data_IF_750698564916
#
_entry.id   IF_750698564916
#
_cell.length_a   1.000
_cell.length_b   1.000
_cell.length_c   1.000
_cell.angle_alpha   90.00
_cell.angle_beta   90.00
_cell.angle_gamma   90.00
#
_symmetry.space_group_name_H-M   'P 1'
#
loop_
_entity.id
_entity.type
_entity.pdbx_description
1 polymer ?
#
# COMPACT_ATOMS: atom_id res chain seq x y z
N UNK A 1 -11.31 26.21 -8.01
CA UNK A 1 -10.94 26.02 -7.69
C UNK A 1 -10.83 24.81 -7.92
N UNK A 2 -10.80 24.70 -7.75
CA UNK A 2 -10.08 23.69 -7.74
C UNK A 2 -10.40 23.23 -7.70
N UNK A 3 -9.87 22.71 -8.01
CA UNK A 3 -9.42 22.20 -7.30
C UNK A 3 -9.17 21.59 -6.90
N UNK A 4 -9.20 21.52 -7.35
CA UNK A 4 -8.71 21.09 -7.09
C UNK A 4 -7.73 20.27 -7.00
N UNK A 5 -7.86 20.74 -7.08
CA UNK A 5 -7.55 20.19 -6.77
C UNK A 5 -7.31 19.54 -6.29
N UNK A 6 -7.29 18.93 -6.38
CA UNK A 6 -7.07 18.07 -5.81
C UNK A 6 -6.74 17.53 -6.00
N UNK A 7 -6.24 17.59 -7.00
CA UNK A 7 -5.66 17.43 -7.15
C UNK A 7 -4.79 17.24 -7.29
N UNK A 8 -5.38 17.91 -7.35
CA UNK A 8 -4.15 17.73 -7.49
C UNK A 8 -3.66 17.55 -6.36
N UNK A 9 -3.53 16.20 -6.85
CA UNK A 9 -2.89 14.49 -6.90
C UNK A 9 -1.19 15.12 -6.65
N UNK A 10 -0.33 14.84 -6.28
CA UNK A 10 0.88 14.51 -5.71
C UNK A 10 1.25 13.59 -7.25
N UNK A 11 1.83 13.70 -8.14
CA UNK A 11 2.07 12.96 -9.45
C UNK A 11 2.38 11.69 -9.36
N UNK A 12 3.26 11.08 -7.99
CA UNK A 12 3.88 9.70 -7.77
C UNK A 12 1.79 9.17 -7.69
N UNK A 13 0.77 9.78 -6.84
CA UNK A 13 -0.50 8.91 -6.59
C UNK A 13 -0.86 9.25 -8.26
N UNK A 14 -0.63 9.74 -8.85
CA UNK A 14 -1.54 9.70 -10.49
C UNK A 14 -1.41 8.61 -11.14
N UNK A 15 -2.60 7.17 -11.53
CA UNK A 15 -2.40 6.20 -11.59
C UNK A 15 -2.54 5.42 -11.21
N UNK A 16 -2.69 5.83 -9.93
CA UNK A 16 -3.16 4.72 -8.87
C UNK A 16 -4.26 4.25 -8.92
N UNK A 17 -5.24 5.08 -9.25
CA UNK A 17 -6.87 4.39 -9.94
C UNK A 17 -6.77 2.98 -10.35
N UNK A 18 -5.69 2.76 -10.94
CA UNK A 18 -5.64 1.36 -12.15
C UNK A 18 -5.32 0.42 -11.00
N UNK A 19 -4.63 0.88 -9.96
CA UNK A 19 -4.63 -0.48 -8.61
C UNK A 19 -5.64 -1.02 -8.46
N UNK A 20 -6.57 0.37 -7.79
CA UNK A 20 -8.04 0.15 -7.03
C UNK A 20 -8.85 -0.27 -8.00
N UNK A 21 -9.03 -0.35 -9.13
CA UNK A 21 -10.04 -0.81 -9.78
C UNK A 21 -9.30 -2.11 -10.00
N UNK A 22 -8.15 -2.45 -10.18
CA UNK A 22 -7.70 -4.19 -10.71
C UNK A 22 -8.29 -4.91 -9.22
N UNK A 23 -7.70 -4.41 -7.63
CA UNK A 23 -8.36 -4.46 -6.79
C UNK A 23 -9.77 -4.71 -6.51
N UNK A 24 -10.47 -3.99 -6.84
CA UNK A 24 -12.15 -4.31 -7.44
C UNK A 24 -12.45 -5.18 -8.08
N UNK A 25 -11.89 -5.24 -9.05
CA UNK A 25 -12.17 -6.80 -10.09
C UNK A 25 -11.80 -7.66 -9.25
N UNK A 26 -10.72 -8.03 -8.46
CA UNK A 26 -10.40 -9.10 -8.00
C UNK A 26 -11.15 -9.52 -6.26
N UNK A 27 -11.81 -8.32 -5.95
CA UNK A 27 -12.80 -8.90 -4.85
C UNK A 27 -14.10 -9.22 -5.47
N UNK A 28 -14.46 -8.87 -6.59
CA UNK A 28 -15.95 -9.49 -7.54
C UNK A 28 -15.48 -10.58 -7.77
N UNK A 29 -14.33 -11.36 -8.60
CA UNK A 29 -14.48 -12.06 -8.89
C UNK A 29 -12.74 -12.84 -8.51
N UNK A 30 -12.88 -13.60 -7.97
CA UNK A 30 -11.28 -14.26 -7.42
C UNK A 30 -11.26 -14.98 -7.64
N UNK A 31 -9.78 -14.58 -8.73
CA UNK A 31 -8.90 -16.14 -9.23
C UNK A 31 -7.58 -16.05 -9.73
N UNK A 32 -6.91 -16.69 -10.12
CA UNK A 32 -5.77 -16.17 -10.28
C UNK A 32 -5.30 -15.33 -11.54
N UNK A 33 -6.24 -15.23 -12.30
CA UNK A 33 -6.21 -14.29 -13.39
C UNK A 33 -5.97 -13.43 -12.85
N UNK A 34 -7.37 -12.98 -12.14
CA UNK A 34 -7.29 -11.75 -11.42
C UNK A 34 -5.95 -11.24 -10.60
N UNK A 35 -5.93 -12.21 -10.00
CA UNK A 35 -4.39 -11.65 -8.76
C UNK A 35 -3.24 -11.30 -9.94
N UNK A 36 -3.18 -11.96 -10.74
CA UNK A 36 -1.99 -11.83 -11.82
C UNK A 36 -2.12 -10.74 -12.46
N UNK A 37 -3.57 -10.74 -12.52
CA UNK A 37 -3.55 -8.93 -13.75
C UNK A 37 -3.29 -7.61 -12.27
N UNK A 38 -3.92 -7.78 -10.96
CA UNK A 38 -3.65 -7.03 -10.48
C UNK A 38 -2.18 -7.46 -9.83
N UNK A 39 -1.35 -8.25 -9.60
CA UNK A 39 0.23 -7.78 -9.50
C UNK A 39 0.85 -6.75 -10.43
N UNK A 40 0.26 -7.08 -12.10
CA UNK A 40 0.86 -6.80 -12.98
C UNK A 40 0.93 -4.95 -13.20
N UNK A 41 -0.46 -4.92 -12.93
CA UNK A 41 -1.19 -3.14 -12.68
C UNK A 41 0.21 -3.29 -11.55
N UNK A 42 0.46 -3.45 -10.50
CA UNK A 42 1.14 -2.68 -9.72
C UNK A 42 2.37 -2.66 -9.89
N UNK A 43 2.59 -3.42 -10.68
CA UNK A 43 4.13 -3.62 -11.03
C UNK A 43 4.52 -2.76 -12.16
N UNK A 44 3.72 -2.32 -13.04
CA UNK A 44 3.88 -1.23 -13.97
C UNK A 44 3.76 0.33 -13.14
N UNK A 45 2.92 0.20 -12.29
CA UNK A 45 2.91 1.63 -11.39
C UNK A 45 4.55 1.90 -10.37
N UNK A 46 4.84 1.03 -10.28
CA UNK A 46 5.95 0.55 -9.38
C UNK A 46 7.22 0.95 -10.88
N UNK A 47 7.21 0.95 -11.69
CA UNK A 47 8.20 0.94 -13.07
C UNK A 47 8.01 2.11 -13.45
N UNK A 48 6.80 2.97 -13.13
CA UNK A 48 6.58 4.40 -13.56
C UNK A 48 7.23 5.33 -12.44
N UNK A 49 7.61 4.87 -11.40
CA UNK A 49 7.89 6.12 -10.34
C UNK A 49 6.94 5.95 -9.71
N UNK A 50 5.64 5.26 -9.43
CA UNK A 50 4.67 5.02 -8.60
C UNK A 50 5.05 5.20 -7.21
N UNK A 51 4.10 6.19 -6.24
CA UNK A 51 4.10 5.98 -4.86
C UNK A 51 3.04 5.97 -4.40
N UNK A 52 3.15 5.30 -2.83
CA UNK A 52 2.27 4.93 -2.02
C UNK A 52 2.25 5.75 -0.79
N UNK A 53 1.24 5.93 0.14
CA UNK A 53 1.08 6.85 0.92
C UNK A 53 1.29 5.43 2.06
N UNK A 54 1.99 6.00 3.73
CA UNK A 54 2.36 4.89 4.45
C UNK A 54 2.11 6.19 5.75
N UNK A 55 1.62 5.22 6.77
CA UNK A 55 1.51 6.11 7.87
C UNK A 55 2.33 6.03 8.79
N UNK A 56 2.94 6.90 10.15
CA UNK A 56 3.43 6.49 10.81
C UNK A 56 3.43 6.68 12.13
N UNK A 57 3.40 5.67 13.03
CA UNK A 57 3.15 5.89 13.99
C UNK A 57 4.22 7.07 14.92
N UNK A 58 3.77 7.89 15.92
CA UNK A 58 4.03 9.10 16.98
C UNK A 58 5.42 8.24 17.50
N UNK A 59 6.68 9.14 17.57
CA UNK A 59 7.86 8.95 18.08
C UNK A 59 7.60 8.43 19.49
N UNK A 60 8.11 6.98 19.86
CA UNK A 60 8.58 6.72 21.24
C UNK A 60 9.52 7.25 21.59
N UNK A 61 10.06 7.12 22.99
CA UNK A 61 11.03 7.53 23.75
C UNK A 61 12.62 7.42 22.94
N UNK A 62 12.31 6.39 22.09
CA UNK A 62 13.85 5.71 21.20
C UNK A 62 14.22 6.70 20.19
N UNK A 63 13.05 7.85 19.61
CA UNK A 63 13.14 8.88 18.34
C UNK A 63 12.78 7.95 17.34
N UNK A 64 12.56 6.91 17.04
CA UNK A 64 12.19 6.08 15.88
C UNK A 64 11.08 6.07 15.18
N UNK A 65 11.56 6.68 13.94
CA UNK A 65 9.75 6.27 13.48
C UNK A 65 9.43 4.99 12.55
N UNK A 66 8.07 4.63 13.23
CA UNK A 66 7.43 3.29 12.92
C UNK A 66 6.38 3.79 11.52
N UNK A 67 6.12 2.49 10.32
CA UNK A 67 5.18 2.57 9.80
C UNK A 67 4.32 1.82 10.84
N UNK A 68 2.82 2.20 10.29
CA UNK A 68 1.62 1.84 11.06
C UNK A 68 1.61 0.29 10.49
N UNK A 69 1.10 -0.32 11.35
CA UNK A 69 1.00 -1.84 11.76
C UNK A 69 -0.30 -2.34 12.19
N UNK A 70 -1.22 -3.71 11.17
CA UNK A 70 -1.76 -4.44 12.62
C UNK A 70 -2.09 -5.86 12.28
N UNK A 71 -2.07 -6.35 13.27
CA UNK A 71 -2.47 -7.83 13.87
C UNK A 71 -3.42 -8.36 13.23
N UNK A 72 -3.12 -9.43 12.37
CA UNK A 72 -4.01 -10.20 12.14
C UNK A 72 -4.44 -11.35 12.93
N UNK A 73 -5.50 -12.25 13.23
CA UNK A 73 -6.12 -13.07 14.05
C UNK A 73 -4.86 -14.35 14.52
N UNK A 74 -3.89 -14.44 13.17
CA UNK A 74 -3.06 -15.49 13.51
C UNK A 74 -1.56 -15.19 14.22
N UNK A 75 -1.66 -13.76 14.55
CA UNK A 75 -0.71 -13.34 15.80
C UNK A 75 0.42 -12.70 14.40
N UNK A 76 0.31 -12.47 13.14
CA UNK A 76 1.12 -11.84 12.32
C UNK A 76 0.53 -10.15 12.03
N UNK A 77 1.96 -9.86 11.94
CA UNK A 77 2.12 -8.18 11.58
C UNK A 77 2.42 -7.54 10.45
N UNK A 78 1.32 -6.83 9.98
CA UNK A 78 1.81 -6.36 8.31
C UNK A 78 1.32 -4.76 8.13
N UNK A 79 2.52 -4.61 8.03
CA UNK A 79 2.50 -2.89 7.48
C UNK A 79 1.08 -2.51 6.24
N UNK A 80 1.20 -1.22 6.88
CA UNK A 80 -0.89 -0.73 6.20
C UNK A 80 -0.27 0.18 5.37
N UNK A 81 -0.49 0.78 4.13
CA UNK A 81 -0.02 1.49 2.86
C UNK A 81 -1.61 1.46 1.94
N UNK A 82 -1.44 2.62 1.53
CA UNK A 82 -2.54 3.54 0.97
C UNK A 82 -2.14 3.86 -0.43
N UNK A 83 -3.01 3.51 -1.22
CA UNK A 83 -2.65 3.89 -2.50
C UNK A 83 -3.44 5.76 -2.75
N UNK A 84 -3.85 6.18 -1.80
CA UNK A 84 -4.51 7.27 -2.25
C UNK A 84 -5.19 8.10 -0.27
N UNK A 85 -5.02 9.37 -0.48
CA UNK A 85 -5.90 9.47 0.67
C UNK A 85 -7.37 9.15 0.94
N UNK A 86 -7.68 9.15 -0.08
CA UNK A 86 -9.17 9.00 0.50
C UNK A 86 -9.02 7.65 1.35
N UNK A 87 -8.36 6.72 0.75
CA UNK A 87 -8.42 5.35 0.74
C UNK A 87 -7.79 5.55 2.60
N UNK A 88 -6.69 6.35 2.96
CA UNK A 88 -6.57 6.34 4.47
C UNK A 88 -7.23 6.70 5.01
N UNK A 89 -8.37 7.94 4.66
CA UNK A 89 -8.74 8.24 5.30
C UNK A 89 -10.30 7.77 5.70
N UNK A 90 -10.39 6.65 5.06
CA UNK A 90 -11.95 6.02 5.11
C UNK A 90 -11.53 4.93 6.61
N UNK A 91 -10.90 4.94 7.17
CA UNK A 91 -10.55 4.16 8.43
C UNK A 91 -9.74 4.81 9.39
N UNK A 92 -10.06 6.01 9.63
CA UNK A 92 -9.13 6.94 10.95
C UNK A 92 -9.85 7.82 11.21
N UNK A 93 -9.62 8.03 12.67
CA UNK A 93 -10.90 8.62 13.64
C UNK A 93 -9.95 9.78 13.90
N UNK A 94 -8.60 9.49 13.82
CA UNK A 94 -7.09 10.61 14.30
C UNK A 94 -6.50 10.58 13.17
N UNK A 95 -5.74 12.10 13.66
CA UNK A 95 -4.48 12.29 12.65
C UNK A 95 -3.81 11.69 13.09
N UNK A 96 -2.77 11.15 11.80
CA UNK A 96 -1.79 10.12 11.75
C UNK A 96 -0.78 11.03 10.72
N UNK A 97 0.86 11.23 11.26
CA UNK A 97 1.71 11.26 10.08
C UNK A 97 1.60 11.02 8.94
N UNK A 98 1.42 11.20 7.82
CA UNK A 98 1.74 9.86 6.55
C UNK A 98 3.02 11.31 5.67
N UNK A 99 3.45 9.93 4.97
CA UNK A 99 4.24 10.47 3.68
C UNK A 99 4.23 9.33 2.85
N UNK A 100 4.65 10.30 1.75
CA UNK A 100 4.77 9.72 0.46
C UNK A 100 6.01 8.29 0.00
N UNK A 101 5.69 7.61 0.16
CA UNK A 101 6.74 6.58 -0.16
C UNK A 101 6.81 5.93 -1.66
N UNK A 102 8.03 5.89 -2.55
CA UNK A 102 8.45 5.11 -3.35
C UNK A 102 7.67 3.89 -3.51
N UNK A 103 7.12 3.29 -4.28
CA UNK A 103 6.59 1.81 -4.33
C UNK A 103 7.33 0.77 -4.02
N UNK A 104 8.65 0.46 -5.11
CA UNK A 104 9.58 -0.09 -4.86
C UNK A 104 10.38 -0.07 -3.33
N UNK A 105 10.80 1.22 -2.86
CA UNK A 105 11.53 1.50 -1.49
C UNK A 105 10.62 0.52 -0.36
N UNK A 106 9.08 0.67 -0.60
CA UNK A 106 8.74 0.02 0.81
C UNK A 106 8.47 -1.17 0.27
N UNK A 107 8.10 -2.03 -0.85
CA UNK A 107 8.07 -3.18 -1.08
C UNK A 107 9.04 -4.30 -0.73
N UNK A 108 10.86 -3.84 -1.10
CA UNK A 108 12.01 -3.87 -0.76
C UNK A 108 12.27 -3.60 0.47
N UNK A 109 11.86 -2.87 1.45
CA UNK A 109 11.75 -3.02 2.54
C UNK A 109 10.94 -3.91 3.53
N UNK A 110 10.16 -3.78 3.24
CA UNK A 110 9.22 -4.91 3.48
C UNK A 110 9.56 -6.56 3.42
N UNK A 111 10.15 -6.65 2.35
CA UNK A 111 10.72 -7.31 2.40
C UNK A 111 11.74 -7.97 3.58
N UNK A 112 12.21 -7.37 3.94
CA UNK A 112 13.62 -7.36 4.39
C UNK A 112 13.32 -7.14 5.71
N UNK A 113 12.04 -6.69 6.29
CA UNK A 113 11.72 -6.73 7.50
C UNK A 113 11.10 -8.05 8.37
N UNK A 114 11.73 -8.94 8.90
CA UNK A 114 11.47 -9.73 9.30
C UNK A 114 10.39 -9.99 10.38
N UNK A 115 10.00 -8.64 11.16
CA UNK A 115 8.53 -8.71 12.27
C UNK A 115 7.09 -8.62 11.43
N UNK A 116 7.47 -8.31 9.91
CA UNK A 116 6.31 -8.37 9.16
C UNK A 116 6.43 -9.57 8.17
N UNK A 117 4.84 -9.88 7.42
CA UNK A 117 4.87 -10.74 6.92
C UNK A 117 4.43 -10.50 5.60
N UNK A 118 4.22 -8.74 5.32
CA UNK A 118 3.79 -8.17 4.20
C UNK A 118 3.13 -6.76 4.29
N UNK A 119 2.65 -6.67 3.43
CA UNK A 119 1.94 -4.64 3.38
C UNK A 119 0.08 -5.49 2.87
N UNK A 120 -0.65 -5.06 3.60
CA UNK A 120 -1.79 -5.02 3.59
C UNK A 120 -2.16 -3.66 2.50
N UNK A 121 -2.37 -3.48 1.50
CA UNK A 121 -3.23 -2.45 1.01
C UNK A 121 -4.74 -2.04 1.00
N UNK A 122 -4.57 -0.62 1.75
CA UNK A 122 -6.02 0.10 1.71
C UNK A 122 -6.73 -1.06 2.74
N UNK A 123 -6.30 -1.11 3.92
CA UNK A 123 -6.68 -2.53 4.97
C UNK A 123 -8.50 -1.71 4.97
N UNK A 124 -9.08 -0.39 4.75
CA UNK A 124 -10.37 -0.25 5.09
C UNK A 124 -11.32 -0.69 3.55
N UNK A 125 -10.73 -0.30 2.34
CA UNK A 125 -11.11 -0.88 1.34
C UNK A 125 -10.52 -0.79 0.11
N UNK A 126 -11.16 -1.74 -0.68
CA UNK A 126 -10.14 -2.29 -1.92
C UNK A 126 -8.74 -3.24 -1.30
N UNK A 127 -9.42 -3.87 -0.53
CA UNK A 127 -7.81 -4.15 -0.04
C UNK A 127 -7.48 -5.43 -0.27
N UNK A 128 -6.35 -5.36 -0.38
CA UNK A 128 -5.28 -6.69 -0.55
C UNK A 128 -3.82 -7.00 0.16
N UNK A 129 -3.64 -7.97 0.80
CA UNK A 129 -2.83 -8.55 1.16
C UNK A 129 -1.93 -8.83 0.60
N UNK A 130 -0.49 -8.44 0.56
CA UNK A 130 0.86 -8.94 -0.49
C UNK A 130 2.06 -9.51 0.82
N UNK A 131 1.44 -10.50 0.82
CA UNK A 131 2.78 -11.62 1.63
C UNK A 131 4.05 -11.42 0.97
N UNK A 132 4.96 -11.67 1.44
CA UNK A 132 6.50 -11.28 1.19
C UNK A 132 6.69 -12.24 -0.36
N UNK A 133 5.95 -13.65 -0.60
CA UNK A 133 6.19 -13.97 -1.81
C UNK A 133 5.59 -13.15 -2.88
N UNK A 134 4.41 -12.85 -2.73
CA UNK A 134 3.64 -11.75 -3.24
C UNK A 134 4.69 -10.37 -3.96
N UNK A 135 5.00 -10.08 -2.83
CA UNK A 135 6.25 -8.72 -2.47
C UNK A 135 7.04 -9.32 -4.07
N UNK A 136 7.63 -10.23 -3.85
CA UNK A 136 8.93 -10.54 -4.53
C UNK A 136 8.59 -11.01 -5.91
N UNK A 137 7.59 -11.07 -6.16
CA UNK A 137 7.21 -11.20 -7.80
C UNK A 137 6.90 -9.82 -7.86
N UNK A 138 6.34 -9.14 -7.52
CA UNK A 138 6.39 -7.58 -8.12
C UNK A 138 7.24 -7.00 -8.30
N UNK A 139 8.51 -7.22 -7.18
CA UNK A 139 10.18 -6.34 -7.69
C UNK A 139 10.45 -7.26 -8.50
N UNK A 140 10.12 -8.44 -9.32
CA UNK A 140 10.64 -9.19 -10.13
C UNK A 140 11.93 -10.20 -9.35
N UNK A 141 11.39 -10.53 -8.09
CA UNK A 141 13.03 -11.39 -7.85
C UNK A 141 12.64 -12.79 -7.53
N UNK A 142 11.28 -13.45 -8.12
CA UNK A 142 11.01 -14.58 -8.41
C UNK A 142 10.61 -15.06 -9.93
#
# INVERSE_FOLDING_TARGET
MSNLKKDEKDPGLCGNERIEAAIAGLQQETSQEHLAHTLTVIRQRMREGGQLIIAVEPPNGDGGLRIQAVRTEDGRNWWTVFTGFDEELKGSDSVKSTFLTDMRQVFSKAVRTEEIEGIILNPWNRTLMLDKTLLRVILGEI
#
